data_IF_850879734107
#
_entry.id   IF_850879734107
#
_cell.length_a   1.000
_cell.length_b   1.000
_cell.length_c   1.000
_cell.angle_alpha   90.00
_cell.angle_beta   90.00
_cell.angle_gamma   90.00
#
_symmetry.space_group_name_H-M   'P 1'
#
loop_
_entity.id
_entity.type
_entity.pdbx_description
1 polymer ?
#
# COMPACT_ATOMS: atom_id res chain seq x y z
N UNK A 1 -11.19 -11.88 12.49
CA UNK A 1 -11.71 -12.03 11.43
C UNK A 1 -10.66 -11.45 10.11
N UNK A 2 -10.44 -11.51 9.36
CA UNK A 2 -9.64 -10.42 7.93
C UNK A 2 -10.80 -10.22 6.72
N UNK A 3 -11.03 -9.16 7.33
CA UNK A 3 -12.28 -8.05 6.21
C UNK A 3 -11.33 -8.11 5.55
N UNK A 4 -11.26 -8.95 3.73
CA UNK A 4 -11.40 -8.12 2.39
C UNK A 4 -11.74 -7.41 1.87
N UNK A 5 -10.74 -5.72 1.83
CA UNK A 5 -12.09 -4.80 1.03
C UNK A 5 -11.66 -4.78 -0.37
N UNK A 6 -12.27 -5.41 -0.82
CA UNK A 6 -12.39 -5.24 -2.89
C UNK A 6 -12.64 -3.44 -3.02
N UNK A 7 -11.35 -3.46 -3.96
CA UNK A 7 -11.33 -1.51 -4.27
C UNK A 7 -11.17 -1.90 -6.01
N UNK A 8 -12.19 -1.35 -6.55
CA UNK A 8 -12.35 -1.23 -7.91
C UNK A 8 -11.73 -0.23 -8.20
N UNK A 9 -10.58 0.18 -8.61
CA UNK A 9 -9.82 0.97 -9.32
C UNK A 9 -10.28 1.73 -10.55
N UNK A 10 -11.01 1.07 -11.37
CA UNK A 10 -11.23 1.42 -13.10
C UNK A 10 -11.83 3.09 -13.01
N UNK A 11 -12.13 3.59 -12.18
CA UNK A 11 -12.87 5.21 -12.87
C UNK A 11 -12.80 5.90 -10.89
N UNK A 12 -12.85 6.72 -11.00
CA UNK A 12 -12.70 8.02 -10.09
C UNK A 12 -14.05 8.07 -8.81
N UNK A 13 -15.19 7.69 -9.45
CA UNK A 13 -16.08 7.20 -9.30
C UNK A 13 -16.32 5.96 -8.20
N UNK A 14 -15.93 5.15 -9.00
CA UNK A 14 -15.39 3.70 -8.21
C UNK A 14 -14.67 3.56 -6.76
N UNK A 15 -13.19 4.96 -7.16
CA UNK A 15 -12.26 5.26 -6.37
C UNK A 15 -13.13 5.82 -4.96
N UNK A 16 -13.80 6.50 -5.33
CA UNK A 16 -14.96 6.98 -4.29
C UNK A 16 -15.75 6.06 -3.17
N UNK A 17 -16.44 4.93 -4.52
CA UNK A 17 -17.05 3.84 -3.52
C UNK A 17 -15.90 3.05 -2.41
N UNK A 18 -14.81 2.68 -2.83
CA UNK A 18 -13.95 1.96 -2.36
C UNK A 18 -13.13 3.11 -1.41
N UNK A 19 -13.01 3.77 -0.90
CA UNK A 19 -12.52 4.80 0.10
C UNK A 19 -13.52 4.84 1.16
N UNK A 20 -15.05 5.31 0.47
CA UNK A 20 -16.41 5.41 1.32
C UNK A 20 -16.47 3.50 2.36
N UNK A 21 -16.26 2.49 1.43
CA UNK A 21 -16.37 1.18 1.72
C UNK A 21 -15.44 0.98 3.03
N UNK A 22 -13.97 1.24 2.66
CA UNK A 22 -12.94 1.09 3.60
C UNK A 22 -13.19 1.67 4.90
N UNK A 23 -13.81 2.80 4.61
CA UNK A 23 -13.94 3.69 5.89
C UNK A 23 -14.88 2.69 6.92
N UNK A 24 -16.14 2.66 6.16
CA UNK A 24 -17.49 1.44 6.62
C UNK A 24 -16.92 0.05 7.48
N UNK A 25 -16.16 -0.46 6.51
CA UNK A 25 -15.58 -1.52 7.40
C UNK A 25 -14.73 -1.34 8.42
N UNK A 26 -13.93 -0.23 8.60
CA UNK A 26 -12.87 0.61 9.49
C UNK A 26 -13.65 0.51 11.13
N UNK A 27 -15.09 1.63 10.30
CA UNK A 27 -15.71 1.63 11.29
C UNK A 27 -16.40 0.46 11.97
N UNK A 28 -17.16 -0.19 11.27
CA UNK A 28 -18.03 -1.69 11.87
C UNK A 28 -16.77 -2.29 12.91
N UNK A 29 -15.61 -2.62 12.04
CA UNK A 29 -14.65 -3.04 13.14
C UNK A 29 -13.87 -3.02 14.17
N UNK A 30 -13.75 -1.19 14.54
CA UNK A 30 -13.77 -0.40 15.56
C UNK A 30 -14.68 -0.55 16.59
N UNK A 31 -15.97 -0.61 16.50
CA UNK A 31 -17.12 -1.20 16.93
C UNK A 31 -16.99 -2.23 17.35
N UNK A 32 -16.36 -3.12 17.00
CA UNK A 32 -16.16 -4.52 17.82
C UNK A 32 -14.70 -4.51 18.25
N UNK A 33 -14.13 -3.82 18.83
CA UNK A 33 -12.78 -3.24 19.14
C UNK A 33 -13.21 -3.94 20.59
N UNK A 34 -13.39 -4.82 21.47
CA UNK A 34 -13.98 -4.86 23.02
C UNK A 34 -13.20 -5.72 23.37
N UNK A 35 -12.32 -6.75 23.03
CA UNK A 35 -11.65 -7.34 23.72
C UNK A 35 -10.26 -8.05 22.73
N UNK A 36 -10.70 -8.87 21.71
CA UNK A 36 -9.66 -9.61 21.09
C UNK A 36 -8.21 -8.76 20.19
N UNK A 37 -8.47 -7.46 19.72
CA UNK A 37 -7.55 -7.40 18.94
C UNK A 37 -7.86 -6.81 17.15
N UNK A 38 -8.16 -6.22 16.79
CA UNK A 38 -8.67 -6.29 15.36
C UNK A 38 -7.00 -6.06 14.13
N UNK A 39 -6.70 -6.94 13.63
CA UNK A 39 -5.51 -6.90 12.59
C UNK A 39 -6.57 -6.65 11.51
N UNK A 40 -5.74 -5.28 10.69
CA UNK A 40 -6.63 -4.85 9.18
C UNK A 40 -5.49 -5.37 8.62
N UNK A 41 -5.57 -5.92 7.29
CA UNK A 41 -4.18 -6.11 6.33
C UNK A 41 -4.65 -5.47 5.24
N UNK A 42 -4.27 -4.49 4.81
CA UNK A 42 -4.27 -3.93 3.96
C UNK A 42 -3.44 -4.30 2.46
N UNK A 43 -4.20 -5.04 1.37
CA UNK A 43 -3.27 -5.24 -0.06
C UNK A 43 -3.43 -4.62 -1.11
N UNK A 44 -2.03 -4.03 -1.14
CA UNK A 44 -2.45 -2.59 -2.17
C UNK A 44 -2.16 -3.27 -4.11
N UNK A 45 -1.69 -4.69 -3.64
CA UNK A 45 -1.44 -5.34 -4.84
C UNK A 45 -2.23 -6.07 -5.13
N UNK A 46 -3.83 -5.99 -5.10
CA UNK A 46 -4.72 -6.44 -5.92
C UNK A 46 -5.00 -5.66 -6.96
N UNK A 47 -4.48 -4.03 -6.99
CA UNK A 47 -5.39 -3.14 -8.03
C UNK A 47 -3.92 -2.95 -8.79
N UNK A 48 -4.25 -3.62 -9.89
CA UNK A 48 -3.30 -3.25 -11.53
C UNK A 48 -3.94 -1.82 -12.22
N UNK A 49 -2.61 -0.58 -11.48
CA UNK A 49 -3.06 0.11 -12.50
C UNK A 49 -3.05 0.02 -13.81
N UNK A 50 -3.78 0.03 -14.85
CA UNK A 50 -3.96 -0.19 -16.14
C UNK A 50 -3.50 1.37 -16.12
N UNK A 51 -1.85 2.01 -16.93
CA UNK A 51 -1.79 2.98 -17.11
C UNK A 51 -1.89 2.31 -18.53
N UNK A 52 -3.18 2.85 -19.06
CA UNK A 52 -3.54 2.99 -20.34
C UNK A 52 -3.61 4.44 -20.48
N UNK A 53 -2.57 5.36 -20.70
CA UNK A 53 -2.33 6.79 -21.35
C UNK A 53 -3.53 7.57 -20.75
N UNK A 54 -2.66 8.56 -19.73
CA UNK A 54 -3.32 9.57 -19.22
C UNK A 54 -2.72 10.38 -17.66
N UNK A 55 -1.98 10.45 -17.45
CA UNK A 55 -2.04 11.62 -16.04
C UNK A 55 -0.22 11.34 -16.34
N UNK A 56 0.27 12.41 -17.61
CA UNK A 56 1.15 13.47 -17.51
C UNK A 56 0.54 14.98 -16.81
N UNK A 57 1.07 15.47 -16.09
CA UNK A 57 0.24 16.54 -15.22
C UNK A 57 -0.11 16.24 -13.86
N UNK A 58 -0.22 15.87 -12.80
CA UNK A 58 -0.15 16.67 -11.60
C UNK A 58 0.85 16.08 -10.47
N UNK A 59 1.82 17.47 -10.49
CA UNK A 59 2.70 17.88 -9.61
C UNK A 59 4.08 17.18 -9.51
N UNK A 60 4.91 18.01 -10.13
CA UNK A 60 6.37 18.30 -10.31
C UNK A 60 6.50 18.86 -8.88
N UNK A 61 7.27 17.69 -7.93
CA UNK A 61 8.00 18.62 -6.96
C UNK A 61 8.44 16.96 -6.18
N UNK A 62 9.65 17.10 -6.49
CA UNK A 62 10.66 15.90 -5.38
C UNK A 62 10.99 14.27 -6.50
N UNK A 63 12.47 14.52 -7.18
CA UNK A 63 12.65 13.42 -7.72
C UNK A 63 12.10 12.22 -6.77
N UNK A 64 10.73 11.48 -7.17
CA UNK A 64 10.38 10.04 -6.73
C UNK A 64 11.49 9.18 -7.61
N UNK A 65 12.37 8.48 -7.18
CA UNK A 65 12.90 7.58 -8.16
C UNK A 65 11.84 6.99 -7.89
N UNK A 66 12.08 6.35 -9.41
CA UNK A 66 11.00 5.27 -9.96
C UNK A 66 11.55 3.85 -9.52
N UNK A 67 10.49 3.46 -8.49
CA UNK A 67 10.18 2.17 -7.86
C UNK A 67 10.75 1.26 -9.17
N UNK A 68 11.65 0.14 -8.77
CA UNK A 68 12.32 -0.43 -9.89
C UNK A 68 12.39 -2.43 -8.95
N UNK A 69 12.27 -2.00 -7.85
CA UNK A 69 12.07 -3.97 -6.76
C UNK A 69 11.02 -3.84 -6.22
N UNK A 70 9.54 -2.72 -6.13
CA UNK A 70 8.82 -2.75 -5.02
C UNK A 70 7.69 -2.28 -5.89
N UNK A 71 6.55 -3.08 -5.44
CA UNK A 71 5.16 -2.33 -5.47
C UNK A 71 4.93 -1.05 -5.41
N UNK A 72 4.82 -0.04 -6.08
CA UNK A 72 4.21 1.26 -5.95
C UNK A 72 2.62 1.33 -4.94
N UNK A 73 3.03 1.83 -3.81
CA UNK A 73 2.20 1.81 -2.74
C UNK A 73 1.14 2.98 -3.11
N UNK A 74 -0.35 2.58 -3.01
CA UNK A 74 -1.33 3.28 -3.13
C UNK A 74 -1.61 4.30 -2.46
N UNK A 75 -0.95 5.42 -2.60
CA UNK A 75 -0.60 6.29 -1.48
C UNK A 75 -1.98 6.89 -1.03
N UNK A 76 -2.73 7.16 -2.25
CA UNK A 76 -4.45 7.68 -1.49
C UNK A 76 -4.78 6.29 -1.01
N UNK A 77 -5.26 5.27 -0.95
CA UNK A 77 -5.80 4.27 -0.10
C UNK A 77 -5.48 4.25 1.22
N UNK A 78 -4.32 3.93 1.60
CA UNK A 78 -3.48 4.19 2.71
C UNK A 78 -3.50 5.22 3.59
N UNK A 79 -3.75 6.51 3.05
CA UNK A 79 -3.56 7.67 3.78
C UNK A 79 -5.29 7.67 4.10
N UNK A 80 -6.18 7.24 3.31
CA UNK A 80 -7.53 7.32 3.61
C UNK A 80 -7.54 5.94 4.86
N UNK A 81 -7.44 4.62 4.78
CA UNK A 81 -6.98 3.81 5.86
C UNK A 81 -6.84 4.72 7.29
N UNK A 82 -4.98 4.60 7.08
CA UNK A 82 -4.64 5.13 8.32
C UNK A 82 -6.05 6.87 9.14
N UNK A 83 -6.22 7.66 8.35
CA UNK A 83 -7.25 8.57 8.20
C UNK A 83 -8.18 8.41 9.74
N UNK A 84 -9.06 6.83 8.76
CA UNK A 84 -10.52 6.38 9.29
C UNK A 84 -9.86 5.43 10.74
N UNK A 85 -8.50 5.18 10.49
CA UNK A 85 -8.20 3.82 11.96
C UNK A 85 -8.14 4.90 12.68
N UNK A 86 -7.28 6.45 12.58
CA UNK A 86 -7.23 7.54 13.91
C UNK A 86 -8.49 8.14 14.23
N UNK A 87 -9.62 7.99 13.40
CA UNK A 87 -10.64 8.43 13.80
C UNK A 87 -11.82 7.73 14.88
N UNK A 88 -11.30 6.33 15.09
CA UNK A 88 -11.84 5.44 15.81
C UNK A 88 -11.07 4.87 16.98
N UNK A 89 -9.81 5.70 17.39
CA UNK A 89 -8.70 5.38 18.29
C UNK A 89 -8.43 3.60 18.01
N UNK A 90 -8.27 3.14 17.46
CA UNK A 90 -8.68 1.61 17.47
C UNK A 90 -7.51 0.67 16.97
N UNK A 91 -6.30 1.26 17.04
CA UNK A 91 -4.81 0.69 16.58
C UNK A 91 -3.59 1.46 17.37
N UNK A 92 -3.47 0.10 18.03
CA UNK A 92 -1.27 0.06 18.50
C UNK A 92 -0.27 0.00 17.56
N UNK A 93 -0.62 -0.36 16.80
CA UNK A 93 0.72 -0.24 15.44
C UNK A 93 0.03 -0.79 14.34
N UNK A 94 1.23 -0.32 13.33
CA UNK A 94 1.45 -0.65 11.86
C UNK A 94 2.11 -1.77 11.69
N UNK A 95 1.91 -2.89 10.76
CA UNK A 95 2.60 -3.67 10.13
C UNK A 95 2.79 -3.45 9.01
N UNK A 96 4.28 -3.05 8.46
CA UNK A 96 4.52 -3.01 7.28
C UNK A 96 5.01 -4.24 6.60
N UNK A 97 4.73 -5.03 5.22
CA UNK A 97 4.85 -6.30 4.92
C UNK A 97 5.01 -5.85 3.26
N UNK A 98 6.46 -5.98 2.86
CA UNK A 98 6.29 -5.59 1.52
C UNK A 98 7.58 -6.79 0.84
N UNK A 99 6.94 -6.97 -0.19
CA UNK A 99 7.82 -7.63 -1.03
C UNK A 99 8.61 -7.01 -2.25
N UNK A 100 10.09 -7.59 -2.58
CA UNK A 100 10.44 -6.84 -3.25
C UNK A 100 11.39 -8.21 -4.23
N UNK A 101 11.23 -7.54 -5.67
CA UNK A 101 11.69 -8.96 -6.42
C UNK A 101 13.17 -8.47 -7.47
N UNK A 102 13.81 -8.84 -7.43
CA UNK A 102 15.04 -8.91 -8.38
C UNK A 102 14.96 -9.60 -9.47
N UNK A 103 15.41 -9.13 -10.46
CA UNK A 103 15.90 -9.60 -12.13
C UNK A 103 14.40 -9.60 -13.12
N UNK A 104 13.44 -8.90 -12.41
CA UNK A 104 12.54 -8.78 -13.59
C UNK A 104 12.83 -7.28 -14.23
N UNK A 105 12.63 -6.88 -15.46
CA UNK A 105 13.19 -5.31 -15.96
C UNK A 105 12.26 -4.43 -15.11
N UNK A 106 13.02 -3.17 -15.15
CA UNK A 106 12.48 -2.06 -14.55
C UNK A 106 10.83 -1.96 -14.71
N UNK A 107 9.87 -1.65 -13.85
CA UNK A 107 8.81 -1.87 -14.14
C UNK A 107 7.82 -3.02 -14.56
N UNK A 108 8.37 -4.30 -14.74
CA UNK A 108 8.20 -5.13 -14.62
C UNK A 108 7.78 -6.27 -13.73
N UNK A 109 6.76 -6.90 -13.16
CA UNK A 109 6.41 -7.60 -12.29
C UNK A 109 6.59 -9.27 -12.81
N UNK A 110 6.55 -9.55 -11.60
CA UNK A 110 6.39 -11.01 -11.22
C UNK A 110 4.79 -11.35 -11.25
N UNK A 111 4.25 -11.50 -12.43
CA UNK A 111 2.94 -12.54 -12.43
C UNK A 111 2.71 -13.98 -12.58
N UNK A 112 1.49 -14.40 -11.99
CA UNK A 112 1.50 -15.33 -12.45
C UNK A 112 1.70 -16.19 -13.87
N UNK A 113 1.39 -15.59 -15.02
CA UNK A 113 1.74 -15.82 -16.28
C UNK A 113 3.07 -16.08 -16.44
N UNK A 114 4.06 -15.02 -16.47
CA UNK A 114 5.36 -14.98 -15.86
C UNK A 114 6.07 -16.64 -15.11
N UNK A 115 5.57 -16.78 -14.05
CA UNK A 115 5.89 -18.04 -13.39
C UNK A 115 5.11 -19.17 -14.18
N UNK A 116 3.89 -19.36 -15.35
CA UNK A 116 3.67 -20.09 -16.15
C UNK A 116 4.38 -20.56 -17.04
N UNK A 117 4.78 -19.66 -17.58
CA UNK A 117 6.04 -19.40 -18.60
C UNK A 117 7.34 -19.68 -18.16
N UNK A 118 7.57 -20.50 -16.55
CA UNK A 118 8.85 -20.64 -16.28
C UNK A 118 10.02 -19.39 -15.84
N UNK A 119 9.65 -18.45 -15.89
CA UNK A 119 10.10 -17.46 -15.30
C UNK A 119 9.68 -16.88 -14.18
N UNK A 120 10.57 -16.84 -13.49
CA UNK A 120 10.88 -16.96 -12.19
C UNK A 120 11.87 -15.69 -11.67
N UNK A 121 11.42 -14.65 -10.25
CA UNK A 121 12.77 -13.76 -9.82
C UNK A 121 13.74 -14.73 -9.69
N UNK A 122 14.95 -14.13 -10.01
CA UNK A 122 16.14 -14.69 -8.90
C UNK A 122 15.79 -14.49 -7.51
N UNK A 123 15.58 -13.73 -7.33
CA UNK A 123 15.76 -13.23 -5.64
C UNK A 123 14.25 -12.48 -5.66
N UNK A 124 13.80 -13.05 -4.29
CA UNK A 124 12.55 -12.37 -3.17
C UNK A 124 13.08 -12.27 -2.21
N UNK A 125 12.94 -10.90 -2.06
CA UNK A 125 13.39 -9.71 -0.58
C UNK A 125 11.80 -9.71 -0.09
N UNK A 126 11.81 -10.15 1.23
CA UNK A 126 10.57 -9.76 2.36
C UNK A 126 11.14 -8.57 3.40
N UNK A 127 10.11 -7.63 2.98
CA UNK A 127 10.53 -6.33 4.30
C UNK A 127 9.40 -6.75 5.30
N UNK A 128 9.72 -6.67 6.15
CA UNK A 128 8.44 -6.76 7.93
C UNK A 128 8.87 -5.77 8.80
N UNK A 129 8.09 -4.76 9.10
CA UNK A 129 8.42 -3.77 9.84
C UNK A 129 7.22 -3.84 10.92
N UNK A 130 7.65 -3.28 12.31
CA UNK A 130 6.61 -2.76 13.36
C UNK A 130 6.71 -1.42 13.30
N UNK A 131 5.68 -0.72 13.59
CA UNK A 131 5.96 0.86 13.96
C UNK A 131 4.38 0.49 14.77
N UNK A 132 5.15 1.37 15.58
CA UNK A 132 3.82 1.84 16.94
C UNK A 132 3.31 3.05 16.17
N UNK A 133 1.65 2.68 16.78
CA UNK A 133 1.01 3.96 16.37
C UNK A 133 1.40 5.12 16.26
N UNK A 134 2.52 5.84 17.35
CA UNK A 134 2.83 7.16 17.61
C UNK A 134 3.93 7.62 16.55
N UNK A 135 4.62 6.23 16.23
CA UNK A 135 5.36 6.84 14.53
C UNK A 135 4.75 6.99 13.52
N UNK A 136 3.40 6.52 13.43
CA UNK A 136 2.79 6.98 12.16
C UNK A 136 1.72 8.65 12.13
N UNK A 137 2.23 9.63 11.22
CA UNK A 137 2.31 10.86 11.22
C UNK A 137 1.00 11.08 11.07
N UNK A 138 0.35 12.30 12.15
CA UNK A 138 -0.66 12.28 12.39
C UNK A 138 -1.63 13.05 11.35
N UNK A 139 -0.96 14.08 10.20
CA UNK A 139 -1.57 14.53 8.78
C UNK A 139 -1.57 13.66 7.60
N UNK A 140 -2.42 13.87 7.08
CA UNK A 140 -2.21 13.58 5.57
C UNK A 140 -1.67 13.48 5.11
N UNK A 141 -1.08 14.68 4.72
CA UNK A 141 0.59 15.07 3.78
C UNK A 141 1.54 14.34 4.37
N UNK A 142 1.89 14.68 5.86
CA UNK A 142 3.18 13.61 6.60
C UNK A 142 2.75 12.32 6.40
N UNK A 143 1.50 11.54 6.06
CA UNK A 143 1.33 10.51 5.75
C UNK A 143 1.77 10.04 4.27
N UNK A 144 1.69 10.71 3.41
CA UNK A 144 1.80 10.39 2.13
C UNK A 144 3.63 10.18 1.84
N UNK A 145 4.01 11.40 2.75
CA UNK A 145 5.66 11.54 2.61
C UNK A 145 6.43 10.40 3.24
N UNK A 146 5.70 10.17 4.45
CA UNK A 146 6.35 8.81 5.00
C UNK A 146 6.48 7.78 4.51
N UNK A 147 4.96 7.40 4.04
CA UNK A 147 4.86 6.47 2.76
C UNK A 147 5.75 6.41 1.76
N UNK A 148 5.99 7.47 1.45
CA UNK A 148 7.06 7.03 0.26
C UNK A 148 8.56 7.13 0.65
N UNK A 149 9.06 7.59 1.59
CA UNK A 149 10.20 7.48 2.16
C UNK A 149 10.44 6.03 2.86
N UNK A 150 9.61 5.68 3.07
CA UNK A 150 9.53 3.52 3.41
C UNK A 150 9.71 3.31 2.15
N UNK A 151 9.20 3.83 1.33
CA UNK A 151 9.64 2.54 -0.29
C UNK A 151 10.93 3.19 -0.70
N UNK A 152 11.17 4.17 -0.64
CA UNK A 152 12.42 4.70 -1.37
C UNK A 152 13.31 4.05 -0.29
N UNK A 153 13.61 4.26 0.94
CA UNK A 153 14.35 3.63 1.83
C UNK A 153 14.45 1.53 1.40
N UNK A 154 13.58 1.02 1.05
CA UNK A 154 13.78 0.02 0.54
C UNK A 154 14.00 -0.03 -0.63
N UNK A 155 13.51 0.60 -1.51
CA UNK A 155 14.49 0.22 -3.12
C UNK A 155 16.21 0.83 -3.10
N UNK A 156 16.21 1.13 -1.98
CA UNK A 156 18.12 1.70 -1.78
C UNK A 156 18.78 0.41 -0.98
N UNK A 157 18.09 -0.75 -0.04
CA UNK A 157 18.11 -1.86 0.47
C UNK A 157 18.27 -2.59 -0.85
N UNK A 158 17.91 -2.62 -2.39
CA UNK A 158 17.61 -3.58 -3.21
C UNK A 158 18.30 -3.31 -4.46
N UNK A 159 19.35 -2.33 -4.47
CA UNK A 159 19.64 -1.47 -5.63
C UNK A 159 21.63 -2.15 -5.59
N UNK A 160 21.97 -3.25 -4.55
CA UNK A 160 23.27 -3.61 -4.26
C UNK A 160 24.02 -3.22 -5.68
#
# INVERSE_FOLDING_TARGET
LFPFVHVDGADQSSQRKDRSSLRHHIEYLAAFNDNEGITLAVYPEAYVDRDEDGDEQRGTTSNSSQLRYTSRPWSALLTTAIDALRTFSAIDCCLDVTTGTVDFQPFERATLDNMWRGRFPREVHMYVARYHWSEVPSRREHVREWIGDRFECKEDMLQR
#
